data_IF_071380409343
#
_entry.id   IF_071380409343
#
_cell.length_a   1.000
_cell.length_b   1.000
_cell.length_c   1.000
_cell.angle_alpha   90.00
_cell.angle_beta   90.00
_cell.angle_gamma   90.00
#
_symmetry.space_group_name_H-M   'P 1'
#
loop_
_entity.id
_entity.type
_entity.pdbx_description
1 polymer ?
#
# COMPACT_ATOMS: atom_id res chain seq x y z
N UNK A 1 69.48 -18.19 -39.90
CA UNK A 1 68.74 -17.71 -39.51
C UNK A 1 68.14 -16.28 -39.90
N UNK A 2 67.13 -16.16 -41.11
CA UNK A 2 66.84 -15.45 -41.92
C UNK A 2 65.54 -14.48 -41.29
N UNK A 3 65.60 -13.25 -41.73
CA UNK A 3 64.70 -12.31 -41.07
C UNK A 3 63.28 -12.68 -42.25
N UNK A 4 62.09 -12.29 -42.09
CA UNK A 4 61.04 -11.92 -42.83
C UNK A 4 59.86 -11.23 -42.27
N UNK A 5 59.94 -9.85 -42.49
CA UNK A 5 59.16 -9.12 -42.38
C UNK A 5 58.00 -8.75 -43.09
N UNK A 6 56.91 -9.65 -43.17
CA UNK A 6 55.69 -9.18 -43.96
C UNK A 6 54.69 -8.09 -43.53
N UNK A 7 55.24 -6.85 -43.93
CA UNK A 7 53.93 -5.73 -44.09
C UNK A 7 52.74 -6.67 -44.55
N UNK A 8 51.38 -6.36 -43.72
CA UNK A 8 50.27 -6.53 -43.97
C UNK A 8 49.40 -5.18 -44.29
N UNK A 9 49.32 -4.38 -45.16
CA UNK A 9 48.67 -3.27 -45.47
C UNK A 9 47.33 -3.79 -46.50
N UNK A 10 46.72 -4.25 -45.70
CA UNK A 10 44.92 -3.90 -46.18
C UNK A 10 44.03 -3.52 -45.47
N UNK A 11 43.65 -2.33 -45.49
CA UNK A 11 42.82 -1.47 -44.84
C UNK A 11 41.66 -1.50 -45.83
N UNK A 12 40.42 -2.25 -45.44
CA UNK A 12 38.85 -2.13 -45.88
C UNK A 12 38.14 -3.24 -45.15
N UNK A 13 37.71 -2.68 -44.82
CA UNK A 13 35.97 -2.18 -44.24
C UNK A 13 35.23 -3.52 -44.52
N UNK A 14 34.44 -4.50 -43.34
CA UNK A 14 33.16 -4.74 -42.95
C UNK A 14 33.56 -5.43 -42.30
N UNK A 15 33.92 -4.98 -40.36
CA UNK A 15 33.63 -5.80 -39.30
C UNK A 15 32.23 -5.41 -38.72
N UNK A 16 31.58 -6.52 -39.12
CA UNK A 16 30.06 -6.42 -38.62
C UNK A 16 30.25 -5.94 -37.29
N UNK A 17 30.14 -4.59 -37.47
CA UNK A 17 29.32 -3.88 -35.32
C UNK A 17 28.19 -4.19 -34.93
N UNK A 18 27.29 -5.31 -35.63
CA UNK A 18 26.17 -5.71 -34.99
C UNK A 18 26.61 -6.79 -33.95
N UNK A 19 27.39 -6.82 -32.80
CA UNK A 19 27.55 -8.04 -32.01
C UNK A 19 28.67 -7.09 -30.96
N UNK A 20 28.23 -5.85 -30.66
CA UNK A 20 28.20 -5.60 -28.99
C UNK A 20 27.70 -5.31 -28.42
N UNK A 21 26.06 -5.00 -28.53
CA UNK A 21 25.32 -4.39 -27.37
C UNK A 21 24.58 -5.61 -27.46
N UNK A 22 24.67 -6.97 -27.35
CA UNK A 22 24.21 -7.91 -26.41
C UNK A 22 24.41 -8.47 -24.92
N UNK A 23 25.73 -7.96 -24.70
CA UNK A 23 26.63 -7.93 -23.67
C UNK A 23 26.41 -7.00 -22.42
N UNK A 24 25.45 -6.37 -22.72
CA UNK A 24 25.18 -5.38 -21.71
C UNK A 24 23.87 -5.76 -20.79
N UNK A 25 23.07 -6.64 -21.37
CA UNK A 25 21.45 -6.93 -20.58
C UNK A 25 22.22 -8.16 -19.52
N UNK A 26 22.09 -7.99 -18.54
CA UNK A 26 22.38 -8.97 -17.40
C UNK A 26 20.97 -9.59 -17.35
N UNK A 27 21.10 -10.81 -17.75
CA UNK A 27 19.89 -11.95 -18.13
C UNK A 27 19.73 -12.57 -16.38
N UNK A 28 19.19 -11.52 -15.72
CA UNK A 28 18.76 -11.87 -14.63
C UNK A 28 18.09 -13.04 -14.39
N UNK A 29 18.76 -14.53 -14.10
CA UNK A 29 18.46 -15.71 -13.86
C UNK A 29 17.20 -15.96 -13.07
N UNK A 30 16.23 -15.11 -12.56
CA UNK A 30 15.31 -15.19 -12.22
C UNK A 30 14.55 -13.47 -11.71
N UNK A 31 13.65 -13.59 -10.96
CA UNK A 31 12.57 -12.20 -11.11
C UNK A 31 13.11 -11.15 -10.22
N UNK A 32 13.16 -9.99 -10.79
CA UNK A 32 13.57 -8.66 -9.84
C UNK A 32 13.06 -8.99 -8.38
N UNK A 33 13.64 -7.69 -7.69
CA UNK A 33 12.82 -7.33 -6.00
C UNK A 33 11.82 -7.54 -6.04
N UNK A 34 10.88 -8.21 -5.57
CA UNK A 34 9.54 -8.14 -5.06
C UNK A 34 8.91 -8.66 -6.24
N UNK A 35 9.05 -9.26 -7.13
CA UNK A 35 8.35 -10.01 -8.33
C UNK A 35 8.69 -11.61 -8.25
N UNK A 36 7.31 -12.31 -8.75
CA UNK A 36 7.82 -13.90 -8.85
C UNK A 36 7.23 -13.94 -10.10
N UNK A 37 6.43 -15.57 -10.62
CA UNK A 37 5.66 -16.23 -11.54
C UNK A 37 6.65 -16.33 -12.34
N UNK A 38 6.44 -17.18 -13.64
CA UNK A 38 7.08 -17.15 -15.09
C UNK A 38 7.54 -16.35 -15.73
N UNK A 39 6.91 -15.03 -15.83
CA UNK A 39 6.93 -13.81 -17.00
C UNK A 39 7.93 -12.89 -15.97
N UNK A 40 7.28 -13.48 -14.26
CA UNK A 40 7.70 -12.07 -12.92
C UNK A 40 7.18 -10.98 -13.46
N UNK A 41 5.82 -11.17 -13.46
CA UNK A 41 4.57 -9.83 -13.74
C UNK A 41 4.08 -9.74 -12.36
N UNK A 42 4.04 -10.88 -11.58
CA UNK A 42 3.30 -10.83 -10.33
C UNK A 42 4.17 -10.41 -9.20
N UNK A 43 3.29 -9.06 -8.64
CA UNK A 43 4.50 -8.72 -7.58
C UNK A 43 4.22 -8.81 -5.52
N UNK A 44 5.00 -9.12 -4.94
CA UNK A 44 4.44 -9.76 -3.85
C UNK A 44 5.16 -8.00 -2.93
N UNK A 45 4.73 -7.27 -3.06
CA UNK A 45 5.35 -6.06 -2.27
C UNK A 45 5.30 -6.28 -0.38
N UNK A 46 4.03 -6.54 -0.88
CA UNK A 46 3.87 -6.87 0.89
C UNK A 46 4.40 -7.77 1.90
N UNK A 47 5.37 -8.40 1.44
CA UNK A 47 6.27 -9.70 1.79
C UNK A 47 7.54 -8.51 2.68
N UNK A 48 8.00 -9.19 3.91
CA UNK A 48 9.00 -8.31 4.69
C UNK A 48 10.17 -9.18 3.58
N UNK A 49 11.18 -8.33 3.02
CA UNK A 49 11.61 -8.61 2.01
C UNK A 49 11.31 -9.21 0.60
N UNK A 50 11.94 -10.12 0.02
CA UNK A 50 11.80 -10.65 -1.22
C UNK A 50 10.95 -11.77 -1.31
N UNK A 51 9.96 -12.50 -1.81
CA UNK A 51 9.12 -13.34 -2.22
C UNK A 51 10.23 -14.57 -2.83
N UNK A 52 9.36 -15.74 -2.77
CA UNK A 52 9.66 -16.94 -3.13
C UNK A 52 8.79 -16.87 -4.99
N UNK A 53 10.08 -17.07 -5.78
CA UNK A 53 10.24 -16.51 -7.32
C UNK A 53 9.18 -17.59 -7.49
N UNK A 54 9.25 -18.63 -7.66
CA UNK A 54 8.00 -19.24 -8.30
C UNK A 54 6.69 -19.33 -8.13
N UNK A 55 6.32 -18.91 -6.29
CA UNK A 55 4.76 -19.14 -6.13
C UNK A 55 4.19 -17.53 -5.29
N UNK A 56 5.55 -17.21 -4.94
CA UNK A 56 4.92 -15.53 -4.47
C UNK A 56 4.95 -15.72 -2.66
N UNK A 57 5.75 -16.96 -2.26
CA UNK A 57 5.15 -17.17 -0.93
C UNK A 57 6.30 -16.16 -0.23
N UNK A 58 5.81 -15.60 0.75
CA UNK A 58 6.89 -14.85 1.65
C UNK A 58 7.17 -15.50 2.83
N UNK A 59 8.07 -15.05 3.68
CA UNK A 59 8.41 -15.55 5.14
C UNK A 59 7.86 -15.06 6.58
N UNK A 60 7.22 -13.78 5.85
CA UNK A 60 6.51 -12.71 6.93
C UNK A 60 5.87 -11.95 6.22
N UNK A 61 4.63 -10.72 6.23
CA UNK A 61 3.83 -9.94 5.87
C UNK A 61 4.44 -8.76 6.53
N UNK A 62 4.43 -7.71 5.86
CA UNK A 62 4.46 -6.64 6.38
C UNK A 62 3.30 -6.20 7.80
N UNK A 63 3.00 -5.10 8.37
CA UNK A 63 1.94 -4.91 9.52
C UNK A 63 0.95 -4.48 8.84
N UNK A 64 -0.08 -5.19 9.17
CA UNK A 64 -1.46 -4.91 8.46
C UNK A 64 -1.62 -6.22 7.63
N UNK A 65 -0.83 -7.02 7.44
CA UNK A 65 -1.65 -7.87 6.24
C UNK A 65 -1.12 -9.35 6.95
N UNK A 66 -1.83 -10.49 6.21
CA UNK A 66 -1.53 -11.75 6.89
C UNK A 66 -0.95 -12.56 5.81
N UNK A 67 -1.05 -14.22 5.81
CA UNK A 67 -1.64 -15.13 5.19
C UNK A 67 -0.23 -15.19 4.13
N UNK A 68 0.90 -14.95 4.91
CA UNK A 68 2.50 -15.22 4.03
C UNK A 68 2.37 -16.38 3.34
N UNK A 69 2.05 -17.42 2.93
CA UNK A 69 1.89 -18.52 1.82
C UNK A 69 0.99 -17.86 0.50
N UNK A 70 0.16 -17.28 0.96
CA UNK A 70 -0.85 -16.67 -0.07
C UNK A 70 0.43 -15.17 -0.66
N UNK A 71 1.19 -14.92 -0.20
CA UNK A 71 1.92 -13.47 -0.67
C UNK A 71 1.07 -12.52 0.26
N UNK A 72 0.78 -12.48 1.35
CA UNK A 72 0.62 -11.19 2.32
C UNK A 72 -0.56 -10.56 1.70
N UNK A 73 -1.11 -11.46 0.44
CA UNK A 73 -2.69 -10.76 0.10
C UNK A 73 -4.07 -10.52 0.70
N UNK A 74 -3.99 -10.88 2.06
CA UNK A 74 -4.69 -10.48 2.81
C UNK A 74 -4.58 -9.43 4.16
N UNK A 75 -5.70 -8.65 4.34
CA UNK A 75 -5.49 -7.69 5.25
C UNK A 75 -5.60 -8.66 6.54
N UNK A 76 -4.95 -7.75 8.32
CA UNK A 76 -5.47 -8.78 9.59
C UNK A 76 -6.84 -8.81 9.35
N UNK A 77 -7.49 -9.79 9.85
CA UNK A 77 -8.76 -10.02 10.26
C UNK A 77 -8.93 -9.04 11.14
N UNK A 78 -10.54 -9.14 11.25
CA UNK A 78 -11.51 -7.85 12.22
C UNK A 78 -10.88 -7.85 13.66
N UNK A 79 -11.03 -7.00 14.30
CA UNK A 79 -10.58 -6.72 15.77
C UNK A 79 -9.24 -6.68 15.69
N UNK A 80 -8.31 -6.98 14.76
CA UNK A 80 -6.87 -6.73 14.66
C UNK A 80 -6.00 -6.26 13.64
N UNK A 81 -4.95 -5.75 14.20
CA UNK A 81 -3.62 -5.18 13.69
C UNK A 81 -2.23 -5.03 14.17
N UNK A 82 -1.54 -4.60 13.36
CA UNK A 82 0.21 -4.66 13.25
C UNK A 82 0.53 -5.78 13.08
N UNK A 83 2.03 -6.10 13.19
CA UNK A 83 3.07 -7.31 13.09
C UNK A 83 2.41 -8.17 13.33
N UNK A 84 2.01 -9.63 12.12
CA UNK A 84 1.23 -10.61 12.39
C UNK A 84 0.10 -10.69 12.96
N UNK A 85 -0.94 -9.52 13.16
CA UNK A 85 -2.26 -9.09 13.46
C UNK A 85 -2.31 -9.64 14.80
N UNK A 86 -1.20 -9.31 15.50
CA UNK A 86 -1.08 -9.40 17.01
C UNK A 86 -1.77 -8.11 17.83
N UNK A 87 -1.97 -7.22 17.44
CA UNK A 87 -2.71 -5.81 17.77
C UNK A 87 -4.11 -6.23 18.25
N UNK A 88 -4.80 -5.70 19.40
CA UNK A 88 -6.37 -5.91 19.59
C UNK A 88 -6.70 -5.01 19.44
N UNK A 89 -7.87 -4.75 18.56
CA UNK A 89 -8.56 -3.50 18.46
C UNK A 89 -9.60 -3.64 19.49
N UNK A 90 -10.52 -4.36 19.98
CA UNK A 90 -11.08 -3.98 21.12
C UNK A 90 -10.36 -3.65 22.47
N UNK A 91 -9.21 -4.26 22.87
CA UNK A 91 -8.41 -3.89 24.05
C UNK A 91 -8.12 -2.04 23.21
N UNK A 92 -7.50 -1.71 22.19
CA UNK A 92 -7.27 -0.17 22.49
C UNK A 92 -8.52 0.54 22.21
N UNK A 93 -9.16 0.27 20.96
CA UNK A 93 -10.33 1.21 20.81
C UNK A 93 -12.07 1.04 21.16
N UNK A 94 -11.89 -0.39 21.99
CA UNK A 94 -13.17 -0.66 22.39
C UNK A 94 -14.09 -0.61 21.25
N UNK A 95 -13.82 -0.84 20.17
CA UNK A 95 -14.61 -1.37 18.91
C UNK A 95 -13.29 -2.06 17.64
N UNK A 96 -13.89 -2.01 16.54
CA UNK A 96 -12.80 -2.16 15.59
C UNK A 96 -12.04 -0.78 15.45
N UNK A 97 -10.89 -1.69 14.72
CA UNK A 97 -10.21 -0.24 14.37
C UNK A 97 -10.79 -0.10 12.60
N UNK A 98 -10.13 1.57 12.56
CA UNK A 98 -10.31 1.95 11.19
C UNK A 98 -9.61 1.69 9.98
N UNK A 99 -8.13 0.74 10.41
CA UNK A 99 -7.02 0.28 9.53
C UNK A 99 -6.10 -0.98 10.34
N UNK A 100 -5.29 -1.62 9.91
CA UNK A 100 -4.89 -2.54 9.81
C UNK A 100 -3.07 -2.56 10.45
N UNK A 101 -2.99 -1.25 10.33
CA UNK A 101 -1.24 -1.01 9.72
C UNK A 101 -1.07 -0.90 11.65
N UNK A 102 -1.45 0.18 12.04
CA UNK A 102 -1.21 1.04 13.66
C UNK A 102 -2.80 0.70 14.27
N UNK A 103 -3.33 0.39 14.29
CA UNK A 103 -5.12 0.25 14.39
C UNK A 103 -5.45 0.93 15.48
N UNK A 104 -5.41 2.39 14.41
CA UNK A 104 -5.99 3.92 15.04
C UNK A 104 -7.76 3.68 14.78
N UNK A 105 -8.14 4.04 16.09
CA UNK A 105 -9.47 4.31 16.43
C UNK A 105 -10.25 5.36 16.09
N UNK A 106 -11.16 4.83 15.37
CA UNK A 106 -12.36 6.06 15.08
C UNK A 106 -12.31 7.15 16.16
N UNK A 107 -12.56 8.68 16.04
CA UNK A 107 -12.68 9.81 16.25
C UNK A 107 -13.85 9.71 18.05
N UNK A 108 -14.71 8.80 17.93
CA UNK A 108 -15.84 8.63 18.69
C UNK A 108 -15.04 7.71 19.93
N UNK A 109 -13.79 6.69 19.79
CA UNK A 109 -13.73 5.86 20.94
C UNK A 109 -12.17 6.63 21.40
N UNK A 110 -12.16 7.99 20.84
CA UNK A 110 -10.73 8.67 21.17
C UNK A 110 -11.45 9.51 22.52
N UNK A 111 -13.12 9.78 22.63
CA UNK A 111 -13.13 11.28 23.49
C UNK A 111 -13.73 10.67 24.79
N UNK A 112 -13.04 9.26 25.39
CA UNK A 112 -13.51 9.06 26.93
C UNK A 112 -12.33 9.82 28.03
N UNK A 113 -11.48 10.30 27.55
CA UNK A 113 -10.14 11.43 28.91
C UNK A 113 -10.11 12.86 27.72
N UNK A 114 -11.24 13.70 27.28
CA UNK A 114 -11.02 15.10 28.06
C UNK A 114 -11.89 15.50 29.33
N UNK A 115 -11.69 16.10 29.93
CA UNK A 115 -12.32 15.86 31.16
C UNK A 115 -13.80 17.28 30.96
N UNK A 116 -14.86 17.08 31.62
CA UNK A 116 -15.70 18.23 31.48
C UNK A 116 -14.83 19.79 31.97
N UNK A 117 -15.19 20.54 30.89
CA UNK A 117 -15.28 21.59 31.23
C UNK A 117 -16.50 22.15 31.04
N UNK A 118 -17.23 22.24 32.10
CA UNK A 118 -18.95 22.29 32.29
C UNK A 118 -18.77 24.08 31.62
N UNK A 119 -19.42 24.27 30.32
CA UNK A 119 -19.95 25.46 29.77
C UNK A 119 -21.32 24.98 29.43
N UNK A 120 -22.21 25.25 30.17
CA UNK A 120 -23.67 25.63 30.15
C UNK A 120 -23.80 26.22 29.17
N UNK A 121 -23.83 26.17 27.82
CA UNK A 121 -24.74 26.32 26.41
C UNK A 121 -26.12 26.03 26.81
N UNK A 122 -26.49 26.84 27.63
CA UNK A 122 -28.37 26.24 27.36
C UNK A 122 -28.66 26.24 25.87
N UNK A 123 -29.20 25.24 25.66
CA UNK A 123 -29.57 25.17 24.44
C UNK A 123 -31.19 25.20 24.91
N UNK A 124 -31.52 26.28 24.46
CA UNK A 124 -33.02 26.54 24.91
C UNK A 124 -33.69 25.93 23.75
N UNK A 125 -35.34 25.60 23.63
CA UNK A 125 -36.24 24.82 23.08
C UNK A 125 -36.60 26.19 22.37
N UNK A 126 -36.13 26.17 21.08
CA UNK A 126 -36.49 27.18 19.87
C UNK A 126 -38.23 26.78 19.22
N UNK A 127 -39.39 26.10 20.41
CA UNK A 127 -40.74 25.94 19.61
C UNK A 127 -41.33 27.60 19.70
N UNK A 128 -41.53 28.15 18.54
CA UNK A 128 -42.41 29.29 18.40
C UNK A 128 -43.22 29.32 17.31
N UNK A 129 -44.32 28.83 17.20
CA UNK A 129 -44.87 29.43 16.41
C UNK A 129 -45.58 30.66 16.56
N UNK A 130 -45.13 30.87 15.24
CA UNK A 130 -45.88 32.56 14.89
C UNK A 130 -47.11 32.34 14.01
N UNK A 131 -47.96 32.55 14.47
CA UNK A 131 -49.58 33.02 14.01
C UNK A 131 -50.11 34.78 15.10
N UNK A 132 -49.94 35.52 14.46
CA UNK A 132 -51.91 35.48 14.27
C UNK A 132 -51.74 36.98 12.83
N UNK A 133 -52.87 36.26 11.95
CA UNK A 133 -53.87 36.98 12.08
C UNK A 133 -54.08 38.29 11.00
N UNK A 134 -54.37 38.59 9.81
CA UNK A 134 -55.80 39.73 9.21
C UNK A 134 -55.11 40.67 8.74
N UNK A 135 -55.33 40.94 7.02
CA UNK A 135 -56.09 41.87 6.53
C UNK A 135 -56.38 41.03 5.19
N UNK A 136 -57.47 40.78 4.39
CA UNK A 136 -58.27 41.39 4.13
C UNK A 136 -58.57 41.70 2.65
N UNK A 137 -59.81 41.75 1.99
CA UNK A 137 -60.28 42.06 0.43
C UNK A 137 -60.08 42.15 -0.94
N UNK A 138 -60.66 40.75 -0.86
CA UNK A 138 -61.52 40.74 -2.14
C UNK A 138 -61.15 41.28 -3.89
N UNK A 139 -61.00 40.89 -4.53
CA UNK A 139 -61.84 40.88 -6.49
C UNK A 139 -61.76 40.78 -7.60
N UNK A 140 -61.67 39.61 -8.32
CA UNK A 140 -62.65 39.43 -9.65
C UNK A 140 -62.27 38.19 -10.55
#
# INVERSE_FOLDING_TARGET
MELHISRKTKLNSSISILRLFVYLLPVSDGCLYQRYGEDCSKVCNRCIGNCDKVNGTCKNCVEGYTDPKAGCNKDCPLGTFGFRCKGDCALKCKEDCLERIYGTCPETASSSRFGTVQSDIKSTPTSTANDPSTTDMTSR
#
